data_IF_613178501099
#
_entry.id   IF_613178501099
#
_cell.length_a   1.000
_cell.length_b   1.000
_cell.length_c   1.000
_cell.angle_alpha   90.00
_cell.angle_beta   90.00
_cell.angle_gamma   90.00
#
_symmetry.space_group_name_H-M   'P 1'
#
loop_
_entity.id
_entity.type
_entity.pdbx_description
1 polymer ?
#
# COMPACT_ATOMS: atom_id res chain seq x y z
N UNK A 1 -8.77 25.52 62.85
CA UNK A 1 -9.34 25.90 60.88
C UNK A 1 -8.55 26.20 59.98
N UNK A 2 -7.62 26.83 60.01
CA UNK A 2 -6.75 27.22 58.57
C UNK A 2 -5.73 25.87 58.48
N UNK A 3 -5.30 25.08 59.39
CA UNK A 3 -4.72 23.80 58.52
C UNK A 3 -5.30 22.70 58.13
N UNK A 4 -6.81 22.86 59.01
CA UNK A 4 -7.37 21.70 58.23
C UNK A 4 -7.87 22.16 56.72
N UNK A 5 -8.23 23.44 56.51
CA UNK A 5 -8.05 23.49 54.56
C UNK A 5 -6.97 23.43 54.08
N UNK A 6 -5.73 23.89 54.54
CA UNK A 6 -4.34 23.61 53.55
C UNK A 6 -4.34 22.10 53.50
N UNK A 7 -4.40 21.44 54.72
CA UNK A 7 -4.58 20.21 54.74
C UNK A 7 -5.36 18.87 53.54
N UNK A 8 -6.79 19.50 53.55
CA UNK A 8 -7.58 19.23 52.49
C UNK A 8 -7.19 19.52 51.20
N UNK A 9 -6.71 20.80 51.05
CA UNK A 9 -5.92 21.59 49.77
C UNK A 9 -4.87 20.59 49.09
N UNK A 10 -4.35 20.54 50.02
CA UNK A 10 -2.70 19.41 49.56
C UNK A 10 -3.19 18.27 49.24
N UNK A 11 -4.29 17.41 49.94
CA UNK A 11 -4.81 15.84 49.69
C UNK A 11 -5.73 16.02 48.04
N UNK A 12 -6.04 17.13 48.13
CA UNK A 12 -6.76 17.02 46.95
C UNK A 12 -6.08 17.73 45.35
N UNK A 13 -4.70 18.54 45.60
CA UNK A 13 -4.20 18.85 44.71
C UNK A 13 -3.28 17.26 43.72
N UNK A 14 -2.91 16.26 44.91
CA UNK A 14 -2.52 14.55 44.29
C UNK A 14 -3.44 14.44 43.03
N UNK A 15 -4.64 14.46 44.04
CA UNK A 15 -5.86 13.58 43.11
C UNK A 15 -6.11 14.28 42.56
N UNK A 16 -6.21 15.95 42.09
CA UNK A 16 -6.83 16.09 40.69
C UNK A 16 -5.44 16.08 40.00
N UNK A 17 -4.09 16.09 40.25
CA UNK A 17 -3.18 15.83 39.47
C UNK A 17 -3.25 14.44 38.65
N UNK A 18 -3.45 13.35 39.57
CA UNK A 18 -3.72 11.81 38.59
C UNK A 18 -5.16 11.96 37.92
N UNK A 19 -6.15 12.44 38.59
CA UNK A 19 -7.22 12.63 37.67
C UNK A 19 -6.83 13.38 35.88
N UNK A 20 -5.76 14.32 36.07
CA UNK A 20 -6.08 14.96 34.82
C UNK A 20 -4.76 14.09 33.97
N UNK A 21 -3.86 13.10 34.72
CA UNK A 21 -2.47 12.43 33.96
C UNK A 21 -3.90 11.63 33.10
N UNK A 22 -4.98 10.48 34.14
CA UNK A 22 -5.52 9.61 33.72
C UNK A 22 -6.94 9.74 32.63
N UNK A 23 -7.05 11.64 32.45
CA UNK A 23 -7.74 12.25 31.05
C UNK A 23 -6.76 12.14 30.08
N UNK A 24 -5.81 12.74 30.28
CA UNK A 24 -4.95 12.48 29.36
C UNK A 24 -4.29 11.22 28.66
N UNK A 25 -3.97 10.15 29.77
CA UNK A 25 -3.73 9.04 29.00
C UNK A 25 -5.05 8.67 28.46
N UNK A 26 -6.62 8.40 28.73
CA UNK A 26 -7.57 8.29 28.03
C UNK A 26 -7.53 8.64 26.63
N UNK A 27 -7.03 10.02 26.28
CA UNK A 27 -6.83 10.84 25.42
C UNK A 27 -6.07 10.26 24.42
N UNK A 28 -4.86 10.29 24.70
CA UNK A 28 -3.63 9.51 23.94
C UNK A 28 -4.17 8.07 23.64
N UNK A 29 -4.17 7.43 24.35
CA UNK A 29 -4.80 6.13 24.24
C UNK A 29 -5.89 5.58 23.15
N UNK A 30 -6.95 6.63 23.03
CA UNK A 30 -7.92 6.94 22.15
C UNK A 30 -7.43 7.64 20.74
N UNK A 31 -6.48 8.42 20.87
CA UNK A 31 -5.76 8.92 19.50
C UNK A 31 -5.39 7.54 18.81
N UNK A 32 -4.51 6.85 19.50
CA UNK A 32 -3.45 5.91 19.77
C UNK A 32 -4.16 4.82 18.54
N UNK A 33 -5.68 4.59 19.14
CA UNK A 33 -6.97 3.71 18.48
C UNK A 33 -7.09 4.17 17.38
N UNK A 34 -7.15 5.15 16.69
CA UNK A 34 -7.96 6.11 15.86
C UNK A 34 -6.48 5.92 14.71
N UNK A 35 -5.32 6.27 15.06
CA UNK A 35 -4.04 6.49 14.18
C UNK A 35 -3.79 4.87 14.16
N UNK A 36 -4.18 4.05 14.64
CA UNK A 36 -3.92 2.36 14.42
C UNK A 36 -5.13 2.22 13.45
N UNK A 37 -5.89 1.78 13.90
CA UNK A 37 -6.90 1.84 12.90
C UNK A 37 -7.01 1.94 11.55
N UNK A 38 -6.44 3.62 11.53
CA UNK A 38 -6.13 4.20 10.07
C UNK A 38 -5.46 3.80 9.50
N UNK A 39 -3.78 3.12 10.15
CA UNK A 39 -2.94 2.34 9.43
C UNK A 39 -3.38 1.22 9.09
N UNK A 40 -4.17 0.43 9.83
CA UNK A 40 -4.80 -0.94 9.51
C UNK A 40 -5.46 -0.59 7.74
N UNK A 41 -6.37 0.55 8.03
CA UNK A 41 -7.11 0.15 6.44
C UNK A 41 -6.08 0.94 5.78
N UNK A 42 -5.28 1.29 5.51
CA UNK A 42 -4.11 1.79 4.94
C UNK A 42 -3.14 0.70 4.50
N UNK A 43 -2.82 -0.08 5.28
CA UNK A 43 -2.46 -1.52 4.74
C UNK A 43 -2.90 -2.19 4.22
N UNK A 44 -4.27 -2.48 4.01
CA UNK A 44 -5.28 -3.31 3.37
C UNK A 44 -5.43 -2.53 1.86
N UNK A 45 -5.46 -1.57 1.86
CA UNK A 45 -5.82 -1.37 0.86
C UNK A 45 -4.14 -0.96 -0.15
N UNK A 46 -3.31 -0.82 0.71
CA UNK A 46 -1.82 -1.09 0.29
C UNK A 46 -1.43 -2.08 -0.51
N UNK A 47 -2.21 -3.55 0.04
CA UNK A 47 -2.15 -5.28 -0.28
C UNK A 47 -2.84 -4.94 -1.15
N UNK A 48 -3.73 -4.48 -1.30
CA UNK A 48 -4.92 -4.60 -2.27
C UNK A 48 -4.52 -4.03 -3.83
N UNK A 49 -3.54 -2.96 -3.75
CA UNK A 49 -2.86 -2.22 -4.73
C UNK A 49 -1.96 -2.87 -5.40
N UNK A 50 -0.77 -3.61 -4.31
CA UNK A 50 0.15 -4.48 -4.53
C UNK A 50 -0.11 -5.95 -5.24
N UNK A 51 -1.50 -6.33 -4.92
CA UNK A 51 -1.32 -7.54 -5.46
C UNK A 51 -2.46 -7.51 -6.60
N UNK A 52 -3.09 -6.09 -7.25
CA UNK A 52 -3.65 -5.74 -8.60
C UNK A 52 -2.26 -5.02 -9.28
N UNK A 53 -1.11 -4.54 -8.70
CA UNK A 53 -0.16 -4.62 -9.70
C UNK A 53 0.68 -5.28 -10.13
N UNK A 54 0.48 -6.52 -9.03
CA UNK A 54 1.34 -8.32 -9.31
C UNK A 54 0.63 -8.89 -10.61
N UNK A 55 -0.59 -8.49 -10.35
CA UNK A 55 -1.69 -9.67 -11.40
C UNK A 55 -1.21 -8.47 -12.63
N UNK A 56 -1.47 -7.38 -13.05
CA UNK A 56 -1.07 -6.41 -14.16
C UNK A 56 0.28 -6.24 -14.56
N UNK A 57 1.14 -7.04 -13.79
CA UNK A 57 2.58 -7.10 -14.27
C UNK A 57 2.62 -8.18 -14.86
N UNK A 58 1.79 -9.34 -14.22
CA UNK A 58 1.93 -10.75 -15.05
C UNK A 58 0.92 -11.22 -16.34
N UNK A 59 0.31 -9.93 -16.75
CA UNK A 59 -0.33 -10.15 -17.41
C UNK A 59 0.33 -9.24 -19.00
N UNK A 60 1.27 -8.11 -18.00
CA UNK A 60 2.29 -7.10 -19.07
C UNK A 60 3.63 -8.33 -19.56
N UNK A 61 3.67 -9.12 -18.69
CA UNK A 61 4.97 -10.16 -19.43
C UNK A 61 4.30 -11.12 -20.45
N UNK A 62 3.08 -11.81 -19.85
CA UNK A 62 2.38 -12.85 -21.15
C UNK A 62 2.14 -11.93 -22.23
N UNK A 63 1.42 -10.63 -22.18
CA UNK A 63 1.64 -10.37 -23.57
C UNK A 63 2.60 -9.87 -24.39
N UNK A 64 3.64 -9.09 -23.73
CA UNK A 64 5.38 -8.76 -23.83
C UNK A 64 5.72 -10.32 -25.23
N UNK A 65 5.69 -11.16 -24.59
CA UNK A 65 6.14 -12.68 -24.90
C UNK A 65 5.30 -13.23 -25.74
N UNK A 66 3.78 -12.60 -26.24
CA UNK A 66 3.04 -13.15 -27.31
C UNK A 66 3.71 -11.77 -28.17
N UNK A 67 3.52 -10.94 -28.06
CA UNK A 67 3.83 -9.93 -29.21
C UNK A 67 5.56 -9.89 -29.70
N UNK A 68 6.57 -10.66 -29.05
CA UNK A 68 7.91 -11.29 -29.21
C UNK A 68 7.79 -12.20 -29.67
N UNK A 69 6.84 -13.17 -29.88
CA UNK A 69 6.52 -14.89 -30.76
C UNK A 69 6.08 -14.12 -31.70
N UNK A 70 5.23 -13.06 -31.87
CA UNK A 70 4.27 -13.03 -33.23
C UNK A 70 5.25 -11.78 -33.93
N UNK A 71 6.10 -10.88 -33.29
CA UNK A 71 7.11 -10.59 -34.28
C UNK A 71 8.04 -11.48 -34.79
N UNK A 72 8.31 -12.02 -34.09
CA UNK A 72 9.09 -13.54 -35.10
C UNK A 72 8.54 -14.56 -35.95
N UNK A 73 7.46 -14.39 -35.63
CA UNK A 73 6.13 -14.93 -36.58
C UNK A 73 6.27 -14.45 -37.88
N UNK A 74 6.20 -12.99 -37.87
CA UNK A 74 6.20 -12.19 -38.85
C UNK A 74 7.50 -12.14 -39.54
N UNK A 75 8.40 -11.81 -39.55
CA UNK A 75 9.79 -11.93 -39.78
C UNK A 75 9.87 -13.42 -40.77
N UNK A 76 9.61 -14.28 -39.54
CA UNK A 76 9.50 -15.63 -40.64
C UNK A 76 9.35 -15.33 -41.86
N UNK A 77 7.67 -15.17 -41.92
CA UNK A 77 6.85 -14.89 -43.17
C UNK A 77 6.98 -14.18 -44.57
N UNK A 78 7.89 -12.78 -43.40
CA UNK A 78 8.64 -11.93 -44.55
C UNK A 78 9.72 -12.60 -45.29
N UNK A 79 10.37 -13.85 -44.39
CA UNK A 79 11.46 -14.20 -45.29
C UNK A 79 11.53 -15.34 -45.78
N UNK A 80 10.48 -16.05 -45.62
CA UNK A 80 9.84 -16.63 -46.87
C UNK A 80 9.41 -16.07 -47.93
N UNK A 81 8.18 -14.82 -47.57
CA UNK A 81 7.79 -14.18 -49.05
C UNK A 81 9.11 -13.64 -49.98
N UNK A 82 10.11 -13.09 -49.20
CA UNK A 82 11.25 -12.73 -49.89
C UNK A 82 11.37 -13.30 -50.93
N UNK A 83 11.85 -14.87 -50.06
CA UNK A 83 12.69 -15.63 -50.57
C UNK A 83 12.00 -16.53 -52.26
N UNK A 84 10.12 -16.50 -52.04
CA UNK A 84 9.42 -16.64 -52.92
C UNK A 84 9.81 -15.79 -54.12
N UNK A 85 9.64 -14.46 -53.76
CA UNK A 85 9.62 -13.65 -55.03
C UNK A 85 11.29 -13.22 -55.84
N UNK A 86 11.95 -14.26 -55.36
CA UNK A 86 13.09 -14.38 -55.84
C UNK A 86 13.64 -15.27 -56.25
N UNK A 87 13.04 -16.25 -56.31
CA UNK A 87 12.57 -17.53 -57.04
C UNK A 87 11.98 -17.53 -58.32
N UNK A 88 10.69 -16.17 -57.95
CA UNK A 88 9.95 -15.94 -59.32
C UNK A 88 10.54 -15.19 -60.21
N UNK A 89 11.52 -14.32 -59.81
CA UNK A 89 12.03 -13.28 -60.30
C UNK A 89 13.32 -14.05 -61.18
N UNK A 90 13.37 -15.16 -60.78
CA UNK A 90 14.54 -15.78 -61.70
C UNK A 90 14.05 -16.33 -62.77
N UNK A 91 12.84 -16.73 -63.12
CA UNK A 91 11.97 -17.15 -64.15
C UNK A 91 11.78 -16.53 -65.20
#
# INVERSE_FOLDING_TARGET
MAKQAVAARTDLDPIDRLEEKVKLLVSVVAQLRREHAKVLDENSRLMHELDHMRAHLAENEVTGSELSALREERDLIRARVSEMLEQLDAI
#
